data_IF_275318916327
#
_entry.id   IF_275318916327
#
_cell.length_a   1.000
_cell.length_b   1.000
_cell.length_c   1.000
_cell.angle_alpha   90.00
_cell.angle_beta   90.00
_cell.angle_gamma   90.00
#
_symmetry.space_group_name_H-M   'P 1'
#
loop_
_entity.id
_entity.type
_entity.pdbx_description
1 polymer ?
#
# COMPACT_ATOMS: atom_id res chain seq x y z
N UNK A 1 -12.01 -28.52 -35.74
CA UNK A 1 -12.05 -27.64 -34.17
C UNK A 1 -10.91 -27.18 -34.08
N UNK A 2 -11.15 -26.13 -33.79
CA UNK A 2 -9.66 -25.17 -33.07
C UNK A 2 -9.10 -25.78 -31.46
N UNK A 3 -8.35 -26.88 -32.03
CA UNK A 3 -7.74 -27.35 -30.45
C UNK A 3 -7.23 -26.17 -29.34
N UNK A 4 -7.98 -26.06 -28.70
CA UNK A 4 -7.62 -25.35 -27.26
C UNK A 4 -6.72 -25.68 -26.20
N UNK A 5 -5.61 -24.56 -26.48
CA UNK A 5 -4.46 -25.31 -25.79
C UNK A 5 -4.57 -25.43 -24.52
N UNK A 6 -4.04 -26.62 -23.47
CA UNK A 6 -3.72 -26.56 -22.01
C UNK A 6 -3.87 -25.97 -21.20
N UNK A 7 -3.10 -24.68 -21.89
CA UNK A 7 -3.30 -23.21 -20.94
C UNK A 7 -4.22 -22.48 -20.90
N UNK A 8 -5.19 -22.30 -22.23
CA UNK A 8 -6.21 -21.75 -22.80
C UNK A 8 -7.63 -22.76 -21.89
N UNK A 9 -7.58 -23.53 -21.61
CA UNK A 9 -8.80 -24.64 -21.21
C UNK A 9 -8.32 -24.43 -19.33
N UNK A 10 -7.34 -24.48 -19.05
CA UNK A 10 -7.11 -23.98 -17.61
C UNK A 10 -7.77 -22.92 -17.08
N UNK A 11 -7.26 -21.59 -17.98
CA UNK A 11 -7.36 -20.10 -17.72
C UNK A 11 -8.94 -19.81 -17.66
N UNK A 12 -9.75 -20.71 -18.70
CA UNK A 12 -11.44 -20.89 -19.04
C UNK A 12 -11.77 -21.03 -17.73
N UNK A 13 -11.11 -22.36 -17.09
CA UNK A 13 -11.96 -23.50 -16.20
C UNK A 13 -11.72 -22.27 -14.54
N UNK A 14 -10.33 -21.38 -14.76
CA UNK A 14 -10.11 -20.98 -13.48
C UNK A 14 -11.20 -19.28 -13.38
N UNK A 15 -11.41 -18.84 -14.89
CA UNK A 15 -12.46 -17.52 -15.17
C UNK A 15 -13.88 -18.00 -14.74
N UNK A 16 -14.29 -19.30 -15.25
CA UNK A 16 -15.54 -19.89 -14.73
C UNK A 16 -15.85 -20.11 -13.40
N UNK A 17 -14.78 -20.30 -12.47
CA UNK A 17 -15.00 -20.73 -11.30
C UNK A 17 -14.62 -19.17 -10.16
N UNK A 18 -14.31 -18.58 -10.48
CA UNK A 18 -14.06 -17.09 -10.16
C UNK A 18 -15.74 -16.50 -10.56
N UNK A 19 -16.03 -16.63 -11.61
CA UNK A 19 -17.18 -16.23 -11.78
C UNK A 19 -18.34 -16.49 -11.27
N UNK A 20 -18.26 -18.33 -10.61
CA UNK A 20 -19.52 -18.69 -9.93
C UNK A 20 -19.34 -18.58 -8.37
N UNK A 21 -18.07 -18.18 -7.98
CA UNK A 21 -18.07 -17.54 -6.65
C UNK A 21 -18.40 -16.44 -6.20
N UNK A 22 -18.42 -15.38 -7.66
CA UNK A 22 -18.82 -13.77 -7.32
C UNK A 22 -20.21 -13.83 -7.80
N UNK A 23 -21.18 -15.32 -8.03
CA UNK A 23 -22.79 -14.75 -7.91
C UNK A 23 -23.09 -15.09 -6.68
N UNK A 24 -22.43 -16.30 -6.26
CA UNK A 24 -22.71 -16.67 -4.70
C UNK A 24 -22.24 -15.93 -3.59
N UNK A 25 -21.68 -14.82 -3.45
CA UNK A 25 -21.10 -13.83 -2.60
C UNK A 25 -22.36 -13.14 -1.74
N UNK A 26 -22.82 -13.45 -0.76
CA UNK A 26 -23.08 -13.28 0.56
C UNK A 26 -22.38 -11.83 1.49
N UNK A 27 -22.82 -10.54 1.27
CA UNK A 27 -22.71 -9.18 2.19
C UNK A 27 -23.22 -9.37 3.20
N UNK A 28 -23.58 -10.31 4.17
CA UNK A 28 -23.95 -10.53 5.60
C UNK A 28 -22.55 -10.37 6.15
N UNK A 29 -22.52 -9.33 7.35
CA UNK A 29 -21.24 -9.40 8.25
C UNK A 29 -21.77 -10.51 9.30
N UNK A 30 -20.60 -11.29 9.58
CA UNK A 30 -20.41 -12.76 10.51
C UNK A 30 -19.56 -11.94 11.88
N UNK A 31 -19.79 -12.94 12.61
CA UNK A 31 -18.89 -13.21 14.10
C UNK A 31 -19.77 -11.66 14.84
N UNK A 32 -19.23 -12.06 16.33
CA UNK A 32 -19.59 -11.02 16.94
C UNK A 32 -18.55 -9.79 17.08
N UNK A 33 -18.65 -8.89 17.94
CA UNK A 33 -17.71 -7.66 18.33
C UNK A 33 -16.64 -8.26 19.19
N UNK A 34 -15.55 -7.55 18.85
CA UNK A 34 -14.46 -6.89 17.78
C UNK A 34 -14.85 -7.30 16.37
N UNK A 35 -15.11 -6.73 15.75
CA UNK A 35 -15.24 -7.23 13.78
C UNK A 35 -14.08 -6.54 13.41
N UNK A 36 -14.09 -5.49 13.35
CA UNK A 36 -12.63 -4.17 12.92
C UNK A 36 -11.25 -4.74 13.48
N UNK A 37 -10.45 -5.03 12.65
CA UNK A 37 -8.67 -5.22 12.83
C UNK A 37 -9.12 -6.12 14.26
N UNK A 38 -9.82 -6.64 14.85
CA UNK A 38 -9.06 -7.09 16.08
C UNK A 38 -10.05 -8.48 16.38
N UNK A 39 -9.45 -9.48 14.97
CA UNK A 39 -10.28 -10.75 15.44
C UNK A 39 -9.84 -11.56 16.27
N UNK A 40 -10.09 -12.51 16.92
CA UNK A 40 -10.38 -13.40 17.92
C UNK A 40 -8.32 -13.96 18.30
N UNK A 41 -7.81 -13.94 17.30
CA UNK A 41 -6.41 -13.85 17.37
C UNK A 41 -5.94 -12.99 17.36
N UNK A 42 -6.06 -11.79 16.59
CA UNK A 42 -4.97 -10.44 17.02
C UNK A 42 -5.57 -10.14 18.29
N UNK A 43 -6.60 -10.02 18.73
CA UNK A 43 -6.97 -9.62 20.39
C UNK A 43 -6.17 -10.73 21.42
N UNK A 44 -5.93 -11.84 21.16
CA UNK A 44 -5.45 -12.85 21.68
C UNK A 44 -3.75 -12.35 22.21
N UNK A 45 -4.00 -11.65 20.74
CA UNK A 45 -1.61 -11.87 20.89
C UNK A 45 -1.58 -10.43 21.71
N UNK A 46 -2.12 -9.45 21.32
CA UNK A 46 -2.14 -8.11 22.05
C UNK A 46 -2.09 -7.85 23.77
N UNK A 47 -3.48 -8.95 24.31
CA UNK A 47 -3.85 -9.43 25.46
C UNK A 47 -2.19 -9.74 25.90
N UNK A 48 -1.53 -10.99 25.41
CA UNK A 48 -0.18 -11.53 25.73
C UNK A 48 0.77 -10.77 25.59
N UNK A 49 1.12 -9.51 24.44
CA UNK A 49 2.00 -8.45 24.72
C UNK A 49 1.92 -8.02 26.13
N UNK A 50 0.47 -7.57 26.19
CA UNK A 50 0.43 -6.93 27.55
C UNK A 50 0.90 -7.76 29.12
N UNK A 51 0.17 -8.57 29.01
CA UNK A 51 0.80 -10.42 29.65
C UNK A 51 2.50 -10.01 30.24
N UNK A 52 3.18 -9.83 28.91
CA UNK A 52 4.44 -10.29 28.64
C UNK A 52 5.28 -9.01 29.11
N UNK A 53 4.59 -8.01 29.81
CA UNK A 53 5.25 -6.46 29.11
C UNK A 53 6.26 -5.97 28.10
N UNK A 54 5.56 -6.30 26.78
CA UNK A 54 6.52 -6.33 25.49
C UNK A 54 7.20 -4.68 25.65
N UNK A 55 8.01 -4.49 24.87
CA UNK A 55 8.25 -3.04 24.87
C UNK A 55 7.26 -2.05 24.17
N UNK A 56 6.58 -2.34 22.95
CA UNK A 56 5.32 -1.92 22.30
C UNK A 56 4.14 -1.73 23.61
N UNK A 57 4.08 -2.80 24.49
CA UNK A 57 2.82 -2.75 25.25
C UNK A 57 3.41 -1.19 26.30
N UNK A 58 4.86 -1.52 27.14
CA UNK A 58 4.91 -0.61 28.15
C UNK A 58 5.16 0.99 27.37
N UNK A 59 5.45 1.18 25.65
CA UNK A 59 5.61 2.39 25.73
C UNK A 59 4.06 2.68 25.21
N UNK A 60 3.22 1.88 24.76
CA UNK A 60 1.49 2.63 24.66
C UNK A 60 1.01 2.76 25.96
N UNK A 61 1.16 1.90 27.02
CA UNK A 61 0.49 2.30 28.82
C UNK A 61 1.11 3.41 28.67
N UNK A 62 2.59 4.16 28.96
CA UNK A 62 2.97 4.98 29.22
C UNK A 62 2.38 6.28 28.93
N UNK A 63 2.33 6.28 27.24
CA UNK A 63 1.90 7.56 27.00
C UNK A 63 0.45 7.91 26.95
N UNK A 64 -0.76 6.40 27.39
CA UNK A 64 -1.99 6.88 27.65
C UNK A 64 -2.49 6.94 28.63
N UNK A 65 -1.82 6.16 29.90
CA UNK A 65 -2.46 6.26 31.03
C UNK A 65 -1.08 7.17 32.06
N UNK A 66 -0.23 7.65 31.47
CA UNK A 66 0.52 8.60 31.63
C UNK A 66 -0.19 10.31 30.79
N UNK A 67 -1.60 10.02 30.63
CA UNK A 67 -2.29 11.01 29.69
C UNK A 67 -1.89 12.21 28.72
N UNK A 68 -0.73 11.46 28.05
CA UNK A 68 -0.56 12.13 26.82
C UNK A 68 -1.80 12.50 25.87
N UNK A 69 -1.61 13.80 25.27
CA UNK A 69 -2.62 13.90 24.20
C UNK A 69 -2.55 13.13 22.78
N UNK A 70 -3.31 12.24 22.61
CA UNK A 70 -3.50 11.07 21.75
C UNK A 70 -3.80 11.74 20.38
N UNK A 71 -2.95 11.48 19.45
CA UNK A 71 -3.33 12.55 17.91
C UNK A 71 -4.85 11.72 17.33
N UNK A 72 -5.12 10.38 17.73
CA UNK A 72 -6.60 9.62 17.25
C UNK A 72 -7.22 9.22 18.84
N UNK A 73 -7.55 10.06 19.61
CA UNK A 73 -7.65 9.62 20.88
C UNK A 73 -9.01 8.47 20.80
N UNK A 74 -9.92 8.48 20.24
CA UNK A 74 -11.11 7.17 19.50
C UNK A 74 -10.05 6.14 19.34
N UNK A 75 -9.73 6.06 18.80
CA UNK A 75 -8.79 4.84 18.21
C UNK A 75 -7.65 4.11 19.49
N UNK A 76 -6.90 5.04 20.13
CA UNK A 76 -5.80 4.48 21.37
C UNK A 76 -6.45 4.37 22.65
N UNK A 77 -7.55 4.74 22.87
CA UNK A 77 -8.81 4.77 23.92
C UNK A 77 -9.23 3.28 24.20
N UNK A 78 -10.02 3.08 22.75
CA UNK A 78 -10.24 2.13 22.62
C UNK A 78 -9.76 1.11 22.67
N UNK A 79 -8.46 0.69 22.08
CA UNK A 79 -7.26 -0.26 21.89
C UNK A 79 -6.76 -0.31 23.20
N UNK A 80 -6.81 0.41 24.07
CA UNK A 80 -5.82 0.69 25.27
C UNK A 80 -6.90 -0.44 26.48
N UNK A 81 -8.36 0.33 26.22
CA UNK A 81 -9.57 -0.40 27.00
C UNK A 81 -9.45 -1.79 26.37
N UNK A 82 -9.79 -2.51 25.16
CA UNK A 82 -9.91 -3.92 25.10
C UNK A 82 -9.00 -4.90 25.20
N UNK A 83 -7.60 -3.98 25.33
CA UNK A 83 -6.58 -5.14 25.60
C UNK A 83 -6.09 -4.86 26.98
N UNK A 84 -6.49 -3.73 28.22
CA UNK A 84 -6.36 -3.76 29.09
C UNK A 84 -7.99 -4.14 29.99
N UNK A 85 -8.61 -3.92 29.50
CA UNK A 85 -9.77 -4.12 30.56
C UNK A 85 -10.24 -3.07 31.46
N UNK A 86 -9.44 -1.96 30.66
CA UNK A 86 -9.85 -0.03 31.90
C UNK A 86 -10.56 -0.17 31.91
N UNK A 87 -12.13 0.57 32.34
CA UNK A 87 -13.32 1.13 31.64
C UNK A 87 -13.24 2.56 31.48
N UNK A 88 -12.15 2.80 32.11
CA UNK A 88 -12.32 4.62 32.45
C UNK A 88 -11.84 5.46 30.79
N UNK A 89 -10.33 4.71 30.50
CA UNK A 89 -10.34 4.80 29.01
C UNK A 89 -11.62 4.32 27.80
N UNK A 90 -12.68 3.21 27.67
CA UNK A 90 -13.44 3.10 26.98
C UNK A 90 -14.20 3.85 27.88
N UNK A 91 -14.72 3.98 28.61
CA UNK A 91 -15.34 5.64 28.89
C UNK A 91 -15.24 6.50 28.12
N UNK A 92 -14.08 6.78 28.01
CA UNK A 92 -13.43 8.25 26.97
C UNK A 92 -13.66 8.17 25.57
N UNK A 93 -13.12 6.89 25.38
CA UNK A 93 -13.17 6.58 23.85
C UNK A 93 -14.65 6.77 23.36
N UNK A 94 -15.87 6.40 24.30
CA UNK A 94 -17.13 6.28 24.13
C UNK A 94 -17.34 7.57 23.93
N UNK A 95 -17.14 8.57 25.21
CA UNK A 95 -17.45 9.93 25.18
C UNK A 95 -16.62 11.06 23.49
N UNK A 96 -15.49 10.81 23.44
CA UNK A 96 -15.17 10.73 22.21
C UNK A 96 -15.83 10.82 20.74
N UNK A 97 -15.96 9.32 20.71
CA UNK A 97 -17.19 8.82 19.61
C UNK A 97 -18.33 10.00 19.56
N UNK A 98 -18.73 9.90 20.52
CA UNK A 98 -20.21 10.75 20.94
C UNK A 98 -20.23 12.29 20.19
N UNK A 99 -18.82 12.59 20.76
CA UNK A 99 -18.78 14.36 20.08
C UNK A 99 -17.90 14.35 18.77
N UNK A 100 -17.22 13.48 18.20
CA UNK A 100 -16.33 13.56 16.89
C UNK A 100 -17.39 13.55 15.85
N UNK A 101 -16.83 14.02 14.76
CA UNK A 101 -17.15 14.04 13.30
C UNK A 101 -16.05 12.76 12.36
N UNK A 102 -15.43 12.56 13.38
CA UNK A 102 -14.63 11.20 12.55
C UNK A 102 -15.11 9.88 12.72
N UNK A 103 -15.72 9.23 11.50
CA UNK A 103 -16.39 8.43 11.07
C UNK A 103 -15.21 7.11 11.45
N UNK A 104 -14.40 6.94 10.89
CA UNK A 104 -13.29 6.02 11.19
C UNK A 104 -13.36 5.70 13.08
N UNK A 105 -12.75 6.31 13.62
CA UNK A 105 -13.14 6.56 15.03
C UNK A 105 -14.18 6.06 15.67
N UNK A 106 -15.49 6.65 15.07
CA UNK A 106 -17.23 6.53 15.64
C UNK A 106 -16.91 5.00 14.99
N UNK A 107 -16.87 4.19 14.13
CA UNK A 107 -16.62 2.72 14.00
C UNK A 107 -16.05 1.74 14.80
N UNK A 108 -14.52 2.31 15.01
CA UNK A 108 -14.09 1.62 15.70
C UNK A 108 -14.22 1.59 17.35
N UNK A 109 -14.80 2.54 18.08
CA UNK A 109 -15.43 3.09 19.17
C UNK A 109 -16.84 1.92 19.44
N UNK A 110 -17.50 1.86 18.10
CA UNK A 110 -18.88 1.73 18.53
C UNK A 110 -18.63 -0.01 18.51
N UNK A 111 -17.35 -0.92 17.62
CA UNK A 111 -17.16 -1.99 17.48
C UNK A 111 -16.35 -2.50 19.20
N UNK A 112 -15.31 -1.73 19.44
CA UNK A 112 -14.66 -2.51 20.55
C UNK A 112 -15.31 -1.90 21.72
N UNK A 113 -15.84 -0.88 22.00
CA UNK A 113 -16.60 -0.69 23.20
C UNK A 113 -17.63 -0.92 23.30
N UNK A 114 -17.92 -1.92 22.45
CA UNK A 114 -19.46 -2.64 22.42
C UNK A 114 -20.12 -2.84 23.85
N UNK A 115 -19.31 -3.43 24.74
CA UNK A 115 -20.06 -3.92 26.60
C UNK A 115 -19.71 -2.84 27.71
N UNK A 116 -19.64 -1.34 26.97
CA UNK A 116 -19.48 -0.33 28.03
C UNK A 116 -20.38 0.53 27.57
N UNK A 117 -20.82 0.78 25.94
CA UNK A 117 -22.51 1.60 25.58
C UNK A 117 -23.33 1.04 26.37
N UNK A 118 -23.86 1.81 26.75
CA UNK A 118 -25.58 1.81 27.17
C UNK A 118 -26.64 1.85 25.72
N UNK A 119 -27.70 0.97 25.54
CA UNK A 119 -28.63 1.27 24.84
C UNK A 119 -29.27 2.75 24.20
N UNK A 120 -28.91 3.69 24.29
CA UNK A 120 -29.08 4.94 23.87
C UNK A 120 -27.62 4.95 23.52
N UNK A 121 -26.56 5.50 23.68
CA UNK A 121 -24.98 5.72 22.81
C UNK A 121 -25.05 4.43 21.90
N UNK A 122 -25.24 3.40 22.05
CA UNK A 122 -24.80 2.41 21.21
C UNK A 122 -25.81 2.86 19.53
N UNK A 123 -27.39 2.96 20.12
CA UNK A 123 -28.21 3.78 19.00
C UNK A 123 -27.96 4.89 18.80
N UNK A 124 -27.50 5.79 19.33
CA UNK A 124 -27.08 7.31 18.65
C UNK A 124 -26.00 7.19 17.86
N UNK A 125 -24.69 6.24 18.08
CA UNK A 125 -23.88 6.01 17.03
C UNK A 125 -24.27 5.14 15.96
N UNK A 126 -24.71 4.09 16.09
CA UNK A 126 -25.15 3.39 15.04
C UNK A 126 -25.90 4.17 13.99
N UNK A 127 -27.16 5.53 14.41
CA UNK A 127 -27.86 6.14 13.95
C UNK A 127 -26.99 7.28 12.96
N UNK A 128 -25.99 7.93 13.81
CA UNK A 128 -24.74 8.78 13.35
C UNK A 128 -24.12 7.93 11.82
N UNK A 129 -23.50 6.84 11.83
CA UNK A 129 -23.41 6.15 10.68
C UNK A 129 -24.02 5.44 9.78
N UNK A 130 -25.46 5.25 10.00
CA UNK A 130 -26.39 4.81 9.20
C UNK A 130 -26.66 6.68 8.32
N UNK A 131 -26.89 7.34 9.29
CA UNK A 131 -26.54 8.65 8.63
C UNK A 131 -25.91 9.42 7.43
N UNK A 132 -24.41 8.62 7.76
CA UNK A 132 -23.30 9.03 6.97
C UNK A 132 -23.03 8.18 5.61
N UNK A 133 -24.06 6.83 5.50
CA UNK A 133 -23.71 5.98 5.24
C UNK A 133 -25.55 6.36 3.72
N UNK A 134 -26.26 6.85 4.19
CA UNK A 134 -27.32 7.42 3.47
C UNK A 134 -27.12 8.15 2.17
N UNK A 135 -26.44 9.17 2.36
CA UNK A 135 -25.72 10.35 1.64
C UNK A 135 -24.71 9.40 0.38
N UNK A 136 -24.23 9.69 -0.88
CA UNK A 136 -23.48 9.38 -1.56
C UNK A 136 -22.35 10.75 -0.89
N UNK A 137 -20.99 9.86 -0.85
CA UNK A 137 -19.54 10.58 -0.24
C UNK A 137 -19.29 11.46 -1.10
N UNK A 138 -18.80 12.34 -0.60
CA UNK A 138 -18.02 13.77 -1.04
C UNK A 138 -17.41 13.28 -2.62
N UNK A 139 -16.21 12.34 -1.97
CA UNK A 139 -15.28 11.95 -2.91
C UNK A 139 -15.49 10.44 -2.88
N UNK A 140 -14.97 9.81 -3.88
CA UNK A 140 -14.77 8.38 -4.34
C UNK A 140 -13.43 7.77 -3.89
N UNK A 141 -12.52 8.57 -3.14
CA UNK A 141 -11.11 8.03 -2.54
C UNK A 141 -11.43 7.06 -1.92
N UNK A 142 -9.72 6.53 -1.77
CA UNK A 142 -9.78 5.11 -0.41
C UNK A 142 -10.07 5.78 1.28
N UNK A 143 -9.33 6.63 1.48
CA UNK A 143 -10.09 7.23 2.86
C UNK A 143 -11.70 7.18 2.95
N UNK A 144 -12.12 8.08 2.16
CA UNK A 144 -13.70 7.79 2.07
C UNK A 144 -14.21 6.42 1.98
N UNK A 145 -13.97 5.91 1.00
CA UNK A 145 -14.81 4.46 0.96
C UNK A 145 -14.09 3.62 2.27
N UNK A 146 -12.79 3.72 2.78
CA UNK A 146 -12.59 2.78 3.99
C UNK A 146 -13.36 3.54 5.46
N UNK A 147 -13.54 4.96 5.36
CA UNK A 147 -14.73 5.02 6.55
C UNK A 147 -16.51 4.47 6.25
N UNK A 148 -16.53 4.22 4.95
CA UNK A 148 -18.37 4.07 5.10
C UNK A 148 -17.92 2.52 5.05
N UNK A 149 -16.73 1.17 4.74
CA UNK A 149 -16.70 0.25 4.75
C UNK A 149 -16.55 -0.17 6.17
N UNK A 150 -16.02 0.55 7.12
CA UNK A 150 -15.93 0.63 8.31
C UNK A 150 -17.10 0.33 8.82
N UNK A 151 -17.64 1.65 8.50
CA UNK A 151 -19.01 2.14 9.14
C UNK A 151 -20.40 1.03 9.11
N UNK A 152 -20.17 0.51 7.72
CA UNK A 152 -21.67 -0.38 7.16
C UNK A 152 -20.92 -2.05 7.94
N UNK A 153 -19.63 -2.41 7.89
CA UNK A 153 -19.58 -3.59 8.83
C UNK A 153 -19.51 -3.39 9.94
N UNK A 154 -19.50 -2.58 11.13
CA UNK A 154 -20.22 -3.05 12.26
C UNK A 154 -21.63 -2.63 12.53
N UNK A 155 -22.60 -1.84 12.04
CA UNK A 155 -23.41 -1.84 11.57
C UNK A 155 -24.61 -2.74 11.05
N UNK A 156 -23.80 -3.64 9.99
CA UNK A 156 -24.40 -4.45 9.54
C UNK A 156 -25.20 -4.22 8.12
N UNK A 157 -24.39 -3.22 7.44
CA UNK A 157 -25.41 -2.12 6.07
C UNK A 157 -24.93 -3.19 4.83
N UNK A 158 -25.66 -4.20 4.98
CA UNK A 158 -25.26 -5.12 3.45
C UNK A 158 -25.51 -4.38 2.10
N UNK A 159 -26.65 -3.55 1.46
CA UNK A 159 -26.63 -2.66 0.85
C UNK A 159 -25.50 -1.80 0.51
N UNK A 160 -24.75 -0.87 1.48
CA UNK A 160 -23.63 -0.40 1.20
C UNK A 160 -22.23 -1.04 0.72
N UNK A 161 -21.83 -2.61 1.92
CA UNK A 161 -20.71 -3.48 1.85
C UNK A 161 -21.10 -4.20 -0.48
N UNK A 162 -22.18 -4.39 -0.56
CA UNK A 162 -22.33 -4.36 -1.79
C UNK A 162 -22.23 -3.68 -2.65
N UNK A 163 -22.36 -2.41 -3.12
CA UNK A 163 -22.16 -1.52 -3.71
C UNK A 163 -20.60 -0.91 -3.18
N UNK A 164 -19.93 -0.85 -2.50
CA UNK A 164 -18.51 -0.90 -2.22
C UNK A 164 -18.05 -2.24 -3.14
N UNK A 165 -18.14 -3.63 -2.84
CA UNK A 165 -17.16 -4.40 -3.76
C UNK A 165 -17.57 -4.79 -5.34
N UNK A 166 -18.68 -4.67 -5.54
CA UNK A 166 -19.72 -4.67 -6.69
C UNK A 166 -19.14 -3.81 -7.36
N UNK A 167 -19.88 -2.22 -7.43
CA UNK A 167 -20.08 -1.24 -8.09
C UNK A 167 -18.80 0.39 -7.93
N UNK A 168 -17.98 0.09 -7.12
CA UNK A 168 -16.76 1.09 -6.43
C UNK A 168 -15.81 0.22 -6.89
N UNK A 169 -15.48 -0.87 -6.22
CA UNK A 169 -14.74 -1.60 -6.52
C UNK A 169 -13.82 -2.54 -7.58
N UNK A 170 -14.83 -3.08 -8.09
CA UNK A 170 -14.91 -3.71 -8.76
C UNK A 170 -15.34 -3.48 -10.56
N UNK A 171 -16.00 -2.14 -10.66
CA UNK A 171 -16.42 -1.30 -12.00
C UNK A 171 -15.61 -0.65 -12.19
N UNK A 172 -14.47 0.21 -10.85
CA UNK A 172 -13.85 1.25 -10.83
C UNK A 172 -11.92 1.34 -10.84
N UNK A 173 -11.87 0.45 -9.36
CA UNK A 173 -10.71 0.40 -8.66
C UNK A 173 -9.98 -0.67 -9.47
N UNK A 174 -10.44 -1.78 -9.35
CA UNK A 174 -9.79 -2.70 -9.50
C UNK A 174 -9.61 -2.90 -11.53
N UNK A 175 -9.76 -2.78 -12.58
CA UNK A 175 -9.99 -2.80 -13.37
C UNK A 175 -8.98 -1.58 -13.72
N UNK A 176 -8.96 -0.46 -13.17
CA UNK A 176 -7.75 0.30 -13.15
C UNK A 176 -6.58 0.24 -12.34
N UNK A 177 -6.28 -0.61 -11.53
CA UNK A 177 -5.48 -1.31 -11.11
C UNK A 177 -4.79 -2.05 -12.09
N UNK A 178 -5.79 -2.98 -12.80
CA UNK A 178 -5.03 -3.82 -13.65
C UNK A 178 -4.47 -3.54 -14.98
N UNK A 179 -5.02 -1.93 -15.07
CA UNK A 179 -4.54 -1.35 -16.25
C UNK A 179 -4.08 -0.13 -15.94
N UNK A 180 -3.20 0.10 -14.37
CA UNK A 180 -2.23 0.83 -14.37
C UNK A 180 -2.45 2.34 -14.20
N UNK A 181 -4.11 2.60 -14.50
CA UNK A 181 -4.69 4.13 -14.55
C UNK A 181 -4.79 4.57 -13.14
N UNK A 182 -5.31 3.88 -12.03
CA UNK A 182 -5.78 3.92 -10.66
C UNK A 182 -4.28 4.07 -9.36
N UNK A 183 -4.31 5.39 -9.34
CA UNK A 183 -2.72 5.56 -8.26
C UNK A 183 -3.10 6.35 -7.04
N UNK A 184 -3.02 5.96 -5.70
CA UNK A 184 -3.37 5.79 -4.51
C UNK A 184 -2.23 6.78 -4.07
N UNK A 185 -2.30 7.47 -3.40
CA UNK A 185 -0.96 8.43 -2.48
C UNK A 185 -0.32 7.01 -1.36
N UNK A 186 0.99 7.41 -1.31
CA UNK A 186 1.48 6.73 -0.30
C UNK A 186 0.81 6.51 0.95
N UNK A 187 -0.04 7.74 1.13
CA UNK A 187 -0.64 8.39 2.38
C UNK A 187 -1.74 7.70 2.28
N UNK A 188 -2.60 6.86 1.80
CA UNK A 188 -3.11 6.52 1.30
C UNK A 188 -3.37 5.03 1.62
N UNK A 189 -2.45 4.43 1.84
CA UNK A 189 -1.60 3.33 1.54
C UNK A 189 -2.47 2.66 2.81
N UNK A 190 -2.56 2.77 3.41
CA UNK A 190 -3.24 2.42 5.25
C UNK A 190 -4.78 2.37 4.68
N UNK A 191 -5.11 3.75 4.73
CA UNK A 191 -6.35 3.48 4.50
C UNK A 191 -7.29 2.53 3.44
N UNK A 192 -6.02 2.02 2.81
CA UNK A 192 -6.53 0.70 1.59
C UNK A 192 -6.73 -0.36 2.18
N UNK A 193 -5.58 -0.83 3.00
CA UNK A 193 -5.30 -1.43 4.09
C UNK A 193 -6.22 -2.37 5.07
N UNK A 194 -6.74 -0.87 5.64
CA UNK A 194 -7.85 -0.64 7.00
C UNK A 194 -9.15 -1.39 6.33
N UNK A 195 -9.36 -0.84 5.02
CA UNK A 195 -10.78 -1.09 4.09
C UNK A 195 -10.97 -2.92 3.37
N UNK A 196 -9.21 -3.34 2.81
CA UNK A 196 -9.27 -4.35 2.92
C UNK A 196 -9.40 -5.71 3.89
N UNK A 197 -8.96 -5.23 5.40
CA UNK A 197 -9.12 -6.20 6.16
C UNK A 197 -10.69 -6.13 6.52
N UNK A 198 -11.15 -5.15 6.89
CA UNK A 198 -12.56 -5.02 7.43
C UNK A 198 -13.82 -5.90 6.35
N UNK A 199 -13.53 -5.93 4.91
CA UNK A 199 -14.43 -6.79 4.18
C UNK A 199 -13.85 -8.06 3.87
N UNK A 200 -12.71 -8.28 4.14
CA UNK A 200 -12.13 -9.66 4.43
C UNK A 200 -12.82 -10.74 5.48
N UNK A 201 -12.44 -9.68 6.79
CA UNK A 201 -12.91 -10.05 7.88
C UNK A 201 -14.30 -10.24 8.20
N UNK A 202 -15.03 -9.49 8.09
CA UNK A 202 -16.53 -8.69 8.25
C UNK A 202 -16.88 -9.93 7.36
N UNK A 203 -16.73 -9.19 6.19
CA UNK A 203 -17.86 -10.76 4.82
C UNK A 203 -16.89 -11.59 3.95
N UNK A 204 -16.01 -11.87 4.86
CA UNK A 204 -14.97 -13.06 3.61
C UNK A 204 -14.74 -12.76 2.29
N UNK A 205 -14.70 -11.73 2.05
CA UNK A 205 -14.06 -11.12 0.16
C UNK A 205 -12.74 -10.95 0.45
N UNK A 206 -11.73 -11.35 -0.36
CA UNK A 206 -10.40 -10.68 -0.54
C UNK A 206 -10.90 -9.72 -1.79
N UNK A 207 -10.58 -8.77 -1.65
CA UNK A 207 -10.44 -7.79 -3.04
C UNK A 207 -8.84 -7.75 -3.81
N UNK A 208 -7.85 -8.33 -2.98
CA UNK A 208 -7.24 -8.87 -3.97
C UNK A 208 -6.86 -9.17 -5.04
N UNK A 209 -8.11 -10.31 -5.00
CA UNK A 209 -8.44 -11.39 -6.55
C UNK A 209 -9.08 -10.25 -7.49
N UNK A 210 -9.32 -9.67 -7.35
CA UNK A 210 -9.89 -8.63 -8.77
C UNK A 210 -8.75 -8.04 -9.30
N UNK A 211 -7.52 -7.94 -8.22
CA UNK A 211 -5.97 -6.94 -9.15
C UNK A 211 -4.98 -7.72 -8.57
N UNK A 212 -4.55 -9.10 -8.47
CA UNK A 212 -3.94 -10.52 -8.02
C UNK A 212 -2.16 -9.67 -8.45
N UNK A 213 -1.96 -9.22 -9.92
CA UNK A 213 -0.51 -9.15 -10.07
C UNK A 213 -0.36 -7.54 -9.31
N UNK A 214 -1.02 -6.63 -9.03
CA UNK A 214 -0.49 -5.28 -8.96
C UNK A 214 -0.60 -5.80 -6.79
N UNK A 215 -1.42 -6.56 -6.96
CA UNK A 215 -1.36 -6.95 -5.16
C UNK A 215 0.14 -7.95 -4.67
N UNK A 216 0.39 -8.43 -5.98
CA UNK A 216 2.24 -9.42 -5.73
C UNK A 216 2.75 -8.42 -5.72
N UNK A 217 3.07 -7.49 -6.83
CA UNK A 217 3.95 -6.63 -6.82
C UNK A 217 4.33 -5.59 -6.26
N UNK A 218 2.98 -4.69 -5.25
CA UNK A 218 3.05 -4.23 -4.42
C UNK A 218 3.87 -4.23 -3.11
N UNK A 219 4.03 -5.27 -2.01
CA UNK A 219 5.14 -5.18 -1.13
C UNK A 219 6.44 -5.02 -1.91
N UNK A 220 6.88 -5.27 -2.46
CA UNK A 220 8.34 -5.23 -2.92
C UNK A 220 8.74 -3.73 -3.59
N UNK A 221 7.13 -3.40 -4.02
CA UNK A 221 7.36 -1.68 -4.21
C UNK A 221 8.14 -1.04 -3.35
N UNK A 222 6.96 -1.50 -2.23
CA UNK A 222 6.63 0.02 -1.00
C UNK A 222 8.08 -0.02 -0.51
N UNK A 223 8.87 -1.29 -0.49
CA UNK A 223 10.02 -1.09 0.13
C UNK A 223 11.41 -0.66 -0.61
N UNK A 224 11.26 -0.59 -2.13
CA UNK A 224 11.97 -0.06 -3.06
C UNK A 224 11.95 1.71 -2.81
N UNK A 225 10.44 2.11 -2.52
CA UNK A 225 10.04 3.24 -2.70
C UNK A 225 10.20 3.96 -1.43
N UNK A 226 11.27 3.55 -0.40
CA UNK A 226 11.98 4.66 0.70
C UNK A 226 13.15 4.84 0.06
N UNK A 227 13.18 6.02 0.38
CA UNK A 227 14.46 6.69 0.52
C UNK A 227 15.74 5.81 1.41
N UNK A 228 16.99 5.61 0.97
CA UNK A 228 18.30 5.02 1.71
C UNK A 228 18.36 5.91 2.91
N UNK A 229 18.98 6.71 3.25
CA UNK A 229 18.81 7.40 4.18
C UNK A 229 17.65 7.75 5.15
N UNK A 230 17.71 7.58 6.32
CA UNK A 230 16.37 7.64 7.25
C UNK A 230 16.47 9.43 7.64
N UNK A 231 15.91 9.29 8.35
CA UNK A 231 15.19 10.80 8.61
C UNK A 231 15.35 10.97 10.45
N UNK A 232 15.77 11.58 11.41
CA UNK A 232 15.77 11.46 12.42
C UNK A 232 14.92 12.16 12.96
N UNK A 233 14.71 11.81 14.21
CA UNK A 233 13.44 12.37 14.92
C UNK A 233 13.55 12.51 16.17
N UNK A 234 13.27 13.08 17.89
CA UNK A 234 13.37 13.15 18.75
C UNK A 234 13.44 11.33 19.56
N UNK A 235 12.23 10.55 18.71
CA UNK A 235 11.49 9.56 19.50
C UNK A 235 12.03 8.27 18.87
N UNK A 236 12.41 8.55 17.56
CA UNK A 236 12.83 7.38 16.58
C UNK A 236 13.65 7.78 15.53
N UNK A 237 14.03 7.06 14.35
CA UNK A 237 14.21 7.66 12.74
C UNK A 237 13.06 6.75 12.16
N UNK A 238 12.95 7.50 11.02
CA UNK A 238 11.62 6.98 10.20
C UNK A 238 12.25 6.50 8.77
N UNK A 239 11.84 5.46 8.08
CA UNK A 239 12.21 5.51 6.79
C UNK A 239 10.99 6.59 5.84
N UNK A 240 11.41 7.34 4.93
CA UNK A 240 10.84 8.52 4.14
C UNK A 240 10.28 7.74 2.99
N UNK A 241 9.46 7.12 2.60
CA UNK A 241 8.60 6.74 1.31
C UNK A 241 9.26 8.13 0.42
N UNK A 242 8.90 7.89 -0.96
CA UNK A 242 8.69 8.69 -2.34
C UNK A 242 7.26 9.73 -1.48
N UNK A 243 7.75 11.32 -1.74
CA UNK A 243 6.33 12.03 -1.49
C UNK A 243 6.82 13.21 -2.15
N UNK A 244 5.52 13.77 -2.55
CA UNK A 244 5.74 15.27 -3.21
C UNK A 244 5.63 16.57 -2.64
N UNK A 245 6.75 17.33 -3.14
CA UNK A 245 7.10 18.49 -2.45
C UNK A 245 8.47 18.90 -2.38
N UNK A 246 8.81 19.94 -2.20
CA UNK A 246 10.35 20.35 -1.88
C UNK A 246 11.05 20.48 -0.26
N UNK A 247 9.90 20.25 0.31
CA UNK A 247 10.36 20.81 1.82
C UNK A 247 10.96 19.45 2.44
N UNK A 248 11.40 19.29 3.99
CA UNK A 248 11.35 18.22 4.54
C UNK A 248 10.26 17.30 4.86
N UNK A 249 10.50 15.92 4.95
CA UNK A 249 9.14 15.34 4.61
C UNK A 249 8.08 14.72 6.11
N UNK A 250 7.19 14.93 6.00
CA UNK A 250 5.88 14.96 6.39
C UNK A 250 5.97 13.37 7.48
N UNK A 251 6.68 13.53 8.79
CA UNK A 251 6.46 12.25 9.17
C UNK A 251 5.19 11.40 9.93
N UNK A 252 4.37 11.81 9.73
CA UNK A 252 3.08 11.46 9.95
C UNK A 252 2.81 10.51 8.38
N UNK A 253 3.06 11.22 7.48
CA UNK A 253 3.52 10.39 5.58
C UNK A 253 4.17 9.13 6.15
N UNK A 254 5.55 9.47 6.79
CA UNK A 254 6.32 7.98 6.97
C UNK A 254 5.63 6.99 8.18
N UNK A 255 4.53 7.57 9.29
CA UNK A 255 4.15 7.34 9.88
C UNK A 255 2.88 6.29 9.91
N UNK A 256 2.15 6.72 8.27
CA UNK A 256 1.05 5.79 8.11
C UNK A 256 1.49 5.26 7.06
N UNK A 257 2.85 5.11 6.36
CA UNK A 257 3.28 4.48 5.31
C UNK A 257 4.12 3.28 6.00
N UNK A 258 4.78 3.21 7.08
CA UNK A 258 5.27 2.34 8.26
C UNK A 258 3.91 1.31 8.44
N UNK A 259 2.60 1.96 8.46
CA UNK A 259 1.67 1.40 9.31
C UNK A 259 1.08 0.42 8.40
N UNK A 260 1.11 1.04 7.51
CA UNK A 260 0.49 0.45 6.01
C UNK A 260 1.41 -1.34 5.60
N UNK A 261 2.68 -0.98 6.19
CA UNK A 261 3.50 -2.17 5.85
C UNK A 261 3.33 -3.15 6.48
N UNK A 262 2.80 -2.60 7.93
CA UNK A 262 2.21 -3.41 9.08
C UNK A 262 1.31 -3.94 8.94
N UNK A 263 0.20 -3.48 8.39
CA UNK A 263 -1.30 -3.74 8.22
C UNK A 263 -1.17 -5.19 7.37
N UNK A 264 -0.47 -4.90 5.94
CA UNK A 264 -0.06 -5.87 4.99
C UNK A 264 0.70 -6.85 5.60
N UNK A 265 1.70 -6.87 6.07
CA UNK A 265 2.03 -8.06 6.84
C UNK A 265 0.93 -9.00 7.04
N UNK A 266 0.27 -7.78 8.47
CA UNK A 266 -0.84 -8.72 9.07
C UNK A 266 -2.20 -8.92 8.18
N UNK A 267 -2.29 -8.96 7.07
CA UNK A 267 -2.99 -9.20 6.52
C UNK A 267 -2.52 -9.98 6.08
N UNK A 268 -1.20 -10.10 5.33
CA UNK A 268 -1.27 -11.92 4.58
C UNK A 268 0.71 -12.10 4.97
N UNK A 269 0.35 -13.36 5.98
CA UNK A 269 1.38 -13.05 7.01
C UNK A 269 2.60 -14.57 6.40
N UNK A 270 2.02 -15.02 5.13
CA UNK A 270 2.63 -16.67 4.59
C UNK A 270 2.96 -16.14 3.22
N UNK A 271 2.33 -14.98 2.81
CA UNK A 271 2.98 -14.48 1.32
C UNK A 271 4.42 -14.32 1.43
N UNK A 272 5.36 -14.81 -0.11
CA UNK A 272 6.27 -14.57 0.47
C UNK A 272 6.89 -13.06 0.49
N UNK A 273 6.40 -12.49 -0.65
CA UNK A 273 6.18 -10.98 -1.17
C UNK A 273 6.05 -10.12 0.75
N UNK A 274 5.08 -10.66 1.61
CA UNK A 274 4.93 -9.72 3.02
C UNK A 274 6.07 -10.13 3.82
N UNK A 275 6.53 -11.51 3.78
CA UNK A 275 7.88 -11.79 4.69
C UNK A 275 9.08 -11.23 4.08
N UNK A 276 9.09 -10.50 3.26
CA UNK A 276 10.50 -9.68 2.93
C UNK A 276 9.80 -7.98 3.74
N UNK A 277 8.91 -7.86 3.22
CA UNK A 277 8.31 -6.38 4.19
C UNK A 277 8.12 -6.69 5.23
N UNK A 278 7.74 -7.74 6.23
CA UNK A 278 8.22 -8.34 7.67
C UNK A 278 9.99 -8.01 8.13
N UNK A 279 10.64 -8.57 7.19
CA UNK A 279 11.98 -8.46 7.57
C UNK A 279 13.14 -7.08 7.30
N UNK A 280 12.13 -6.10 6.48
CA UNK A 280 11.69 -4.71 6.60
C UNK A 280 11.75 -4.02 8.01
N UNK A 281 10.44 -4.60 8.17
CA UNK A 281 10.08 -3.77 9.66
C UNK A 281 10.64 -4.02 11.28
N UNK A 282 10.99 -5.26 11.09
CA UNK A 282 11.33 -5.74 12.35
C UNK A 282 12.69 -4.85 13.37
N UNK A 283 13.60 -3.67 12.30
CA UNK A 283 14.42 -3.07 13.43
C UNK A 283 13.38 -1.95 14.21
N UNK A 284 14.25 -2.40 15.59
CA UNK A 284 13.64 -1.37 16.48
C UNK A 284 13.97 0.13 16.44
N UNK A 285 14.99 0.39 15.90
CA UNK A 285 15.17 2.26 15.31
C UNK A 285 14.18 2.44 14.58
N UNK A 286 13.49 1.93 14.02
CA UNK A 286 12.48 2.40 13.54
C UNK A 286 10.79 2.36 14.31
N UNK A 287 11.00 1.90 15.07
CA UNK A 287 9.42 1.57 16.01
C UNK A 287 9.16 2.73 16.17
N UNK A 288 7.49 2.93 16.16
CA UNK A 288 6.79 4.54 16.19
C UNK A 288 6.71 4.51 17.11
N UNK A 289 7.25 5.26 17.91
CA UNK A 289 7.67 5.92 19.67
C UNK A 289 6.04 6.75 19.87
N UNK A 290 5.97 7.72 19.03
CA UNK A 290 4.98 8.85 19.97
C UNK A 290 3.78 8.88 19.61
N UNK A 291 2.75 9.82 20.23
CA UNK A 291 1.25 9.65 20.59
C UNK A 291 0.45 9.61 19.00
N UNK A 292 1.36 9.33 17.57
CA UNK A 292 0.50 9.20 16.61
C UNK A 292 0.95 7.71 16.00
N UNK A 293 2.11 7.22 16.56
CA UNK A 293 2.29 6.25 15.64
C UNK A 293 2.39 4.83 16.72
N UNK A 294 2.33 4.98 17.67
CA UNK A 294 2.80 3.84 18.73
C UNK A 294 0.93 3.39 18.61
N UNK A 295 -0.09 4.01 18.33
CA UNK A 295 -1.19 2.94 18.13
C UNK A 295 -0.98 1.94 17.08
N UNK A 296 -0.56 2.10 16.27
CA UNK A 296 -0.52 1.30 15.19
C UNK A 296 0.64 0.45 14.73
N UNK A 297 1.76 0.60 15.45
CA UNK A 297 2.71 -0.02 15.70
C UNK A 297 2.26 -1.63 16.98
N UNK A 298 1.26 -0.82 18.35
CA UNK A 298 0.80 -1.77 19.08
C UNK A 298 -0.16 -2.76 18.02
N UNK A 299 -1.00 -1.91 17.79
CA UNK A 299 -1.97 -3.07 16.83
C UNK A 299 -1.95 -3.86 15.59
N UNK A 300 -0.77 -3.60 15.10
CA UNK A 300 -0.49 -3.51 13.74
C UNK A 300 1.09 -4.99 13.60
N UNK A 301 1.99 -4.71 14.30
CA UNK A 301 3.20 -5.26 14.77
C UNK A 301 3.09 -6.50 14.73
N UNK A 302 3.74 -7.84 14.72
CA UNK A 302 3.81 -8.90 15.12
C UNK A 302 5.27 -9.14 15.05
N UNK A 303 6.26 -8.97 16.41
CA UNK A 303 7.34 -9.38 16.31
C UNK A 303 7.93 -10.58 17.01
N UNK A 304 7.24 -11.22 16.29
CA UNK A 304 7.05 -12.89 16.53
C UNK A 304 6.96 -13.52 15.34
N UNK A 305 6.58 -12.97 14.48
CA UNK A 305 7.05 -13.21 13.08
C UNK A 305 8.03 -13.09 12.05
N UNK A 306 8.73 -14.47 11.60
CA UNK A 306 9.40 -14.55 11.16
C UNK A 306 9.42 -13.70 9.86
N UNK A 307 10.69 -13.14 9.37
CA UNK A 307 10.30 -12.70 8.00
C UNK A 307 11.94 -12.64 6.82
N UNK A 308 11.93 -12.94 6.00
CA UNK A 308 12.79 -12.76 4.54
C UNK A 308 13.89 -11.35 4.71
N UNK A 309 14.93 -11.51 4.57
CA UNK A 309 16.27 -10.58 4.77
C UNK A 309 15.89 -9.86 3.65
N UNK A 310 15.33 -8.45 3.48
CA UNK A 310 15.24 -8.15 2.20
C UNK A 310 16.25 -7.29 1.38
N UNK A 311 17.45 -8.15 1.70
CA UNK A 311 18.97 -7.94 0.83
C UNK A 311 18.43 -9.40 -0.72
N UNK A 312 18.01 -9.89 -0.28
CA UNK A 312 17.54 -10.87 -1.40
C UNK A 312 16.56 -10.08 -2.21
N UNK A 313 15.96 -9.16 -1.91
CA UNK A 313 15.29 -8.77 -3.63
C UNK A 313 16.06 -7.61 -3.87
N UNK A 314 15.23 -7.74 -5.46
CA UNK A 314 16.46 -7.00 -6.71
C UNK A 314 16.34 -5.45 -5.94
N UNK A 315 17.87 -5.20 -6.75
CA UNK A 315 17.99 -3.35 -6.69
C UNK A 315 17.45 -3.10 -7.53
N UNK A 316 16.50 -3.16 -8.53
CA UNK A 316 15.72 -2.52 -9.65
C UNK A 316 14.37 -3.44 -9.98
N UNK A 317 13.41 -2.59 -9.65
CA UNK A 317 11.63 -2.89 -9.51
C UNK A 317 11.00 -2.29 -10.89
N UNK A 318 10.43 -3.06 -11.91
CA UNK A 318 9.30 -2.77 -12.69
C UNK A 318 8.36 -2.85 -12.27
N UNK A 319 7.34 -2.06 -11.34
CA UNK A 319 6.06 -2.48 -11.32
C UNK A 319 4.89 -2.14 -12.11
N UNK A 320 5.43 -3.31 -13.44
CA UNK A 320 4.37 -2.36 -14.60
C UNK A 320 3.04 -2.25 -14.42
N UNK A 321 3.06 -3.28 -13.16
CA UNK A 321 0.95 -2.60 -13.17
C UNK A 321 0.47 -1.28 -12.78
N UNK A 322 1.78 -0.89 -12.28
CA UNK A 322 1.24 0.60 -11.66
C UNK A 322 1.99 1.72 -11.99
N UNK A 323 2.59 1.18 -13.31
CA UNK A 323 3.29 2.13 -14.29
C UNK A 323 4.31 2.95 -13.26
N UNK A 324 5.27 1.84 -12.44
CA UNK A 324 6.64 2.50 -11.67
C UNK A 324 7.16 2.07 -11.65
N UNK A 325 8.76 2.50 -11.28
CA UNK A 325 10.24 2.18 -11.98
C UNK A 325 11.27 2.82 -10.51
N UNK A 326 11.76 1.69 -9.64
CA UNK A 326 12.57 2.34 -8.70
C UNK A 326 13.62 1.19 -8.61
N UNK A 327 14.93 2.08 -8.02
CA UNK A 327 16.03 1.37 -8.94
C UNK A 327 16.86 2.01 -7.59
N UNK A 328 17.62 1.29 -6.87
CA UNK A 328 19.08 1.54 -5.99
C UNK A 328 20.25 1.01 -6.04
N UNK A 329 21.79 1.15 -5.77
CA UNK A 329 22.68 1.11 -5.67
C UNK A 329 23.14 -0.35 -4.97
N UNK A 330 22.72 -0.17 -3.78
CA UNK A 330 22.43 -0.75 -2.26
C UNK A 330 21.63 -1.00 -2.00
N UNK A 331 21.86 -2.14 -0.68
CA UNK A 331 20.56 -1.44 0.46
C UNK A 331 20.93 -0.68 2.04
N UNK A 332 21.74 -0.04 1.43
CA UNK A 332 22.75 0.99 2.62
C UNK A 332 22.47 2.01 2.44
N UNK A 333 22.32 3.01 3.79
CA UNK A 333 22.15 4.06 3.88
C UNK A 333 22.03 5.31 2.67
N UNK A 334 23.99 4.92 2.11
CA UNK A 334 24.38 6.06 0.80
C UNK A 334 24.33 5.60 -0.14
N UNK A 335 23.24 4.55 -0.29
CA UNK A 335 22.45 4.24 -1.90
C UNK A 335 22.57 5.04 -2.88
N UNK A 336 22.52 5.18 -3.76
CA UNK A 336 22.35 5.76 -5.27
C UNK A 336 21.02 5.45 -5.60
N UNK A 337 19.89 6.00 -5.60
CA UNK A 337 18.24 5.56 -5.67
C UNK A 337 17.37 6.51 -6.32
N UNK A 338 16.88 5.99 -7.38
CA UNK A 338 15.91 6.34 -8.45
C UNK A 338 14.66 5.84 -8.28
N UNK A 339 13.56 6.83 -7.86
CA UNK A 339 12.01 6.47 -8.74
C UNK A 339 11.37 7.45 -9.19
N UNK A 340 10.78 6.43 -10.69
CA UNK A 340 9.72 7.06 -11.34
C UNK A 340 8.62 6.81 -11.25
N UNK A 341 7.48 7.71 -10.55
CA UNK A 341 5.79 7.38 -10.81
C UNK A 341 5.50 8.50 -10.60
N UNK A 342 4.13 8.59 -11.20
CA UNK A 342 3.62 9.28 -11.63
C UNK A 342 3.79 10.98 -12.32
N UNK A 343 4.74 10.58 -13.33
CA UNK A 343 5.46 11.24 -14.15
C UNK A 343 6.56 11.97 -13.77
N UNK A 344 6.88 11.75 -12.39
CA UNK A 344 7.67 12.43 -11.42
C UNK A 344 9.18 11.55 -11.42
N UNK A 345 9.98 11.82 -11.22
CA UNK A 345 11.72 11.47 -10.91
C UNK A 345 12.02 11.91 -9.62
N UNK A 346 12.20 11.20 -8.76
CA UNK A 346 12.88 11.40 -8.02
C UNK A 346 14.78 11.00 -7.80
N UNK A 347 15.26 11.65 -7.70
CA UNK A 347 17.10 10.55 -7.11
C UNK A 347 17.10 11.46 -6.06
N UNK A 348 18.61 10.59 -5.16
CA UNK A 348 19.05 10.61 -4.10
C UNK A 348 20.22 9.96 -4.55
N UNK A 349 20.86 10.73 -3.99
CA UNK A 349 22.89 10.33 -3.96
C UNK A 349 23.33 11.47 -2.77
N UNK A 350 24.13 11.13 -2.60
CA UNK A 350 25.31 12.09 -1.75
C UNK A 350 24.69 11.80 -0.38
N UNK A 351 23.72 11.31 -0.16
CA UNK A 351 23.33 11.54 1.48
C UNK A 351 21.52 12.67 1.39
N UNK A 352 21.52 12.85 0.11
CA UNK A 352 20.40 13.83 0.21
C UNK A 352 19.81 13.81 -1.79
N UNK A 353 17.82 13.87 -1.34
CA UNK A 353 17.46 14.24 -2.81
C UNK A 353 18.20 15.58 -3.06
N UNK A 354 18.00 14.87 -4.72
CA UNK A 354 18.32 16.06 -6.09
C UNK A 354 17.47 15.87 -6.76
N UNK A 355 16.90 17.20 -7.26
CA UNK A 355 15.88 17.19 -8.28
C UNK A 355 16.53 16.96 -9.72
N UNK A 356 16.10 16.07 -10.56
CA UNK A 356 16.20 15.86 -11.70
C UNK A 356 14.67 15.89 -12.63
N UNK A 357 14.35 16.65 -13.05
CA UNK A 357 13.54 16.71 -14.01
C UNK A 357 13.06 15.56 -15.44
N UNK A 358 11.89 15.18 -15.42
CA UNK A 358 11.90 14.18 -16.74
C UNK A 358 12.90 14.78 -18.00
N UNK A 359 13.14 16.48 -18.10
CA UNK A 359 13.59 17.03 -19.07
C UNK A 359 15.35 16.59 -18.91
N UNK A 360 16.10 15.74 -18.55
CA UNK A 360 17.39 15.52 -17.97
C UNK A 360 17.82 14.67 -19.28
N UNK A 361 18.77 15.65 -19.82
CA UNK A 361 19.66 14.86 -21.20
C UNK A 361 20.19 13.47 -20.97
N UNK A 362 20.98 13.41 -19.67
CA UNK A 362 21.74 12.14 -19.53
C UNK A 362 21.26 11.26 -19.19
N UNK A 363 21.00 9.92 -19.23
CA UNK A 363 20.95 8.71 -18.59
C UNK A 363 21.07 8.23 -17.32
N UNK A 364 20.08 7.82 -16.75
CA UNK A 364 20.74 7.51 -15.10
C UNK A 364 21.04 5.74 -15.27
N UNK A 365 22.68 5.99 -14.26
CA UNK A 365 23.07 4.27 -14.25
C UNK A 365 23.27 3.80 -13.07
N UNK A 366 22.33 3.02 -12.35
CA UNK A 366 22.65 1.97 -11.20
C UNK A 366 22.22 0.76 -11.26
N UNK A 367 23.68 0.41 -10.08
CA UNK A 367 23.23 -1.14 -9.97
C UNK A 367 23.61 -1.87 -11.62
N UNK A 368 23.54 -1.35 -12.45
CA UNK A 368 23.92 -2.49 -14.19
C UNK A 368 22.45 -2.13 -14.61
N UNK A 369 22.00 -1.01 -14.18
CA UNK A 369 20.28 -0.77 -15.14
C UNK A 369 20.49 0.47 -15.50
N UNK A 370 20.44 0.96 -16.82
CA UNK A 370 20.49 1.91 -17.40
C UNK A 370 18.87 2.78 -17.49
N UNK A 371 18.70 4.10 -16.96
CA UNK A 371 17.60 4.59 -17.51
C UNK A 371 17.64 5.73 -18.33
N UNK A 372 16.93 5.69 -19.39
CA UNK A 372 16.93 6.68 -20.20
C UNK A 372 15.68 7.55 -20.26
N UNK A 373 15.62 8.86 -20.41
CA UNK A 373 14.32 10.34 -20.37
C UNK A 373 13.88 9.73 -21.96
N UNK A 374 12.74 9.89 -22.28
CA UNK A 374 12.33 9.31 -23.27
C UNK A 374 11.75 10.81 -23.70
N UNK A 375 11.81 10.86 -25.40
CA UNK A 375 11.72 12.12 -26.06
C UNK A 375 10.84 11.21 -27.30
N UNK A 376 10.87 12.52 -28.43
CA UNK A 376 10.04 12.68 -29.42
C UNK A 376 10.73 12.34 -30.58
N UNK A 377 11.05 10.77 -31.16
CA UNK A 377 12.32 10.25 -31.29
C UNK A 377 14.04 10.73 -31.43
N UNK A 378 13.85 9.84 -30.11
CA UNK A 378 15.27 9.48 -29.56
C UNK A 378 16.33 8.26 -30.24
N UNK A 379 17.29 8.93 -30.20
CA UNK A 379 18.80 8.24 -31.13
C UNK A 379 19.39 8.12 -29.90
N UNK A 380 20.23 7.14 -29.54
CA UNK A 380 21.14 6.84 -28.36
C UNK A 380 22.37 5.57 -28.18
N UNK A 381 23.17 5.60 -27.95
CA UNK A 381 24.15 5.10 -28.30
C UNK A 381 24.26 4.30 -26.50
N UNK A 382 23.97 2.83 -26.11
CA UNK A 382 24.33 2.65 -24.63
C UNK A 382 25.69 2.45 -24.58
N UNK A 383 26.31 2.87 -23.36
CA UNK A 383 27.15 3.24 -22.94
C UNK A 383 28.33 2.13 -22.48
N UNK A 384 28.13 0.76 -22.57
CA UNK A 384 28.59 -0.17 -22.26
C UNK A 384 28.16 -1.69 -23.31
N UNK A 385 29.27 -2.27 -23.83
CA UNK A 385 29.22 -3.16 -24.15
C UNK A 385 28.69 -4.20 -23.93
N UNK A 386 28.27 -4.62 -22.70
CA UNK A 386 27.81 -6.01 -22.08
C UNK A 386 26.11 -5.72 -22.05
N UNK A 387 25.52 -6.89 -21.82
CA UNK A 387 24.13 -6.64 -21.86
C UNK A 387 23.45 -6.27 -20.08
N UNK A 388 22.58 -4.84 -20.72
CA UNK A 388 21.95 -4.26 -19.45
C UNK A 388 21.23 -4.02 -19.74
N UNK A 389 20.47 -4.39 -18.53
CA UNK A 389 18.75 -4.05 -18.34
C UNK A 389 18.51 -2.71 -18.51
N UNK A 390 17.65 -2.37 -19.35
CA UNK A 390 17.54 -0.86 -19.54
C UNK A 390 15.60 -0.39 -19.61
N UNK A 391 15.39 0.66 -19.24
CA UNK A 391 14.07 1.36 -19.42
C UNK A 391 14.09 2.78 -20.33
N UNK A 392 13.39 3.12 -20.66
CA UNK A 392 12.62 4.86 -21.15
C UNK A 392 11.96 5.22 -20.58
N UNK A 393 11.84 6.07 -19.46
CA UNK A 393 10.64 6.52 -19.34
C UNK A 393 10.29 8.15 -19.76
N UNK A 394 9.33 8.32 -19.05
CA UNK A 394 7.92 9.62 -19.77
C UNK A 394 7.68 9.74 -21.61
N UNK A 395 7.42 8.54 -21.39
CA UNK A 395 6.59 7.97 -22.94
C UNK A 395 5.53 8.43 -22.58
N UNK A 396 4.46 8.61 -24.06
CA UNK A 396 3.37 8.27 -23.98
C UNK A 396 2.72 6.98 -23.68
N UNK A 397 1.94 7.01 -22.45
CA UNK A 397 1.22 6.00 -21.53
C UNK A 397 0.51 5.00 -22.44
N UNK A 398 0.59 3.53 -22.62
CA UNK A 398 0.12 2.50 -23.41
C UNK A 398 0.22 2.61 -24.87
N UNK A 399 1.75 3.42 -25.27
CA UNK A 399 1.43 3.42 -26.58
C UNK A 399 2.49 2.69 -27.39
N UNK A 400 2.10 2.06 -28.51
CA UNK A 400 3.38 1.92 -29.77
C UNK A 400 4.75 2.57 -29.95
N UNK A 401 5.64 1.83 -29.73
CA UNK A 401 6.87 2.36 -30.23
C UNK A 401 7.48 1.42 -31.22
N UNK A 402 8.25 1.98 -32.19
CA UNK A 402 9.02 1.29 -33.24
C UNK A 402 10.80 1.17 -32.39
N UNK A 403 11.41 0.22 -32.48
CA UNK A 403 12.78 0.27 -31.39
C UNK A 403 13.75 -0.11 -33.01
N UNK A 404 14.16 0.55 -33.19
CA UNK A 404 15.40 0.21 -33.93
C UNK A 404 16.93 -0.32 -33.45
N UNK A 405 17.42 -1.42 -33.74
CA UNK A 405 19.11 -1.71 -33.15
C UNK A 405 19.61 -1.46 -34.29
N UNK A 406 20.67 -1.01 -34.61
CA UNK A 406 21.43 -1.44 -35.66
C UNK A 406 22.22 -2.69 -35.64
N UNK A 407 21.57 -2.90 -37.44
CA UNK A 407 21.92 -4.45 -37.95
C UNK A 407 20.88 -5.47 -37.41
N UNK A 408 19.48 -4.98 -36.58
CA UNK A 408 18.63 -5.45 -35.67
C UNK A 408 17.29 -5.27 -36.55
N UNK A 409 16.29 -6.10 -36.91
CA UNK A 409 14.95 -6.04 -36.96
C UNK A 409 14.73 -4.71 -35.88
N UNK A 410 13.27 -4.18 -37.01
CA UNK A 410 12.72 -3.02 -36.06
C UNK A 410 11.79 -4.02 -35.09
N UNK A 411 11.65 -3.71 -33.97
CA UNK A 411 10.71 -4.07 -32.96
C UNK A 411 9.61 -3.17 -32.79
N UNK A 412 8.50 -3.43 -32.24
CA UNK A 412 7.23 -3.06 -32.17
C UNK A 412 7.24 -3.46 -30.49
N UNK A 413 7.15 -2.18 -29.49
CA UNK A 413 6.88 -2.70 -28.15
C UNK A 413 5.56 -1.54 -27.48
N UNK A 414 5.25 -1.80 -26.88
CA UNK A 414 4.25 -1.35 -25.97
C UNK A 414 4.48 -0.54 -24.37
N UNK A 415 4.37 0.91 -24.34
CA UNK A 415 4.98 1.27 -23.03
C UNK A 415 3.67 0.66 -22.13
N UNK A 416 4.05 0.85 -21.13
CA UNK A 416 3.16 0.35 -19.41
C UNK A 416 2.21 1.81 -19.43
N UNK A 417 1.29 1.66 -18.50
CA UNK A 417 0.14 2.74 -17.87
C UNK A 417 1.53 4.31 -17.00
N UNK A 418 2.54 3.57 -16.68
CA UNK A 418 3.56 4.85 -16.82
C UNK A 418 4.36 5.51 -17.59
N UNK A 419 4.36 5.34 -18.93
CA UNK A 419 4.90 5.71 -20.14
C UNK A 419 6.20 4.72 -19.88
N UNK A 420 6.57 3.72 -19.39
CA UNK A 420 7.74 3.15 -19.20
C UNK A 420 7.93 1.90 -20.31
N UNK A 421 9.30 1.69 -21.10
CA UNK A 421 9.59 0.73 -22.09
C UNK A 421 10.68 -0.15 -21.16
N UNK A 422 10.57 -1.08 -21.13
CA UNK A 422 11.59 -2.37 -20.72
C UNK A 422 12.01 -2.79 -21.69
N UNK A 423 13.53 -3.34 -21.52
CA UNK A 423 14.55 -4.10 -22.83
C UNK A 423 15.53 -4.18 -22.30
N UNK A 424 15.95 -5.48 -22.91
CA UNK A 424 17.21 -5.82 -22.65
C UNK A 424 17.90 -5.45 -23.47
N UNK A 425 19.24 -5.07 -23.55
CA UNK A 425 20.33 -4.86 -24.56
C UNK A 425 20.80 -5.73 -24.72
N UNK A 426 20.84 -6.44 -25.87
CA UNK A 426 21.61 -7.36 -26.53
C UNK A 426 23.68 -7.25 -26.11
N UNK A 427 24.61 -7.23 -26.28
CA UNK A 427 25.91 -6.84 -26.47
C UNK A 427 26.01 -5.90 -27.74
N UNK A 428 26.38 -4.65 -27.37
CA UNK A 428 26.17 -3.61 -28.69
C UNK A 428 26.90 -2.55 -28.12
N UNK A 429 28.60 -3.23 -28.73
CA UNK A 429 29.72 -2.55 -29.30
C UNK A 429 29.13 -1.70 -30.39
N UNK A 430 29.17 -0.46 -30.58
CA UNK A 430 29.16 0.60 -31.88
C UNK A 430 27.45 0.75 -32.31
N UNK A 431 26.67 0.23 -31.83
CA UNK A 431 25.23 0.19 -32.23
C UNK A 431 24.34 1.31 -31.75
N UNK A 432 23.64 1.80 -32.42
CA UNK A 432 22.84 3.17 -32.10
C UNK A 432 20.99 2.17 -31.62
N UNK A 433 20.41 3.07 -30.91
CA UNK A 433 19.17 2.43 -30.69
C UNK A 433 18.20 3.70 -31.46
N UNK A 434 17.21 3.72 -32.19
CA UNK A 434 16.41 4.56 -32.37
C UNK A 434 14.95 4.15 -32.20
N UNK A 435 14.33 4.98 -31.32
CA UNK A 435 12.97 4.72 -30.92
C UNK A 435 12.16 5.86 -31.43
N UNK A 436 11.03 5.80 -31.92
CA UNK A 436 10.02 6.31 -32.59
C UNK A 436 8.45 5.64 -32.50
N UNK A 437 7.23 7.01 -31.95
CA UNK A 437 6.47 6.31 -31.97
C UNK A 437 5.48 5.70 -33.30
N UNK A 438 5.02 4.66 -33.01
CA UNK A 438 4.47 4.05 -33.99
C UNK A 438 3.33 4.82 -34.74
N UNK A 439 3.01 4.66 -35.70
CA UNK A 439 2.07 5.25 -36.32
C UNK A 439 0.46 4.81 -36.44
N UNK A 440 -0.58 4.94 -35.88
CA UNK A 440 -1.80 4.81 -35.52
C UNK A 440 -2.27 4.20 -36.93
N UNK A 441 -1.93 3.10 -36.86
CA UNK A 441 -3.14 2.42 -37.98
C UNK A 441 -4.33 1.86 -37.35
#
# INVERSE_FOLDING_TARGET
>A
MPQLTRRAALSSLAAAAHAQQQQDEEFQVYGDNPRLFLNPRRLRLLKRERERTSVRWVQFETLVAGKAQMAEPGFAYALFHIVSGNIDFGKQAIQFALQSNDLRQQAIVLDWCQPLLSDDQSKLLTARLRQSLAAPPAKRDIPAMRDRALSAVVIGHKEELEKIVKDWWRKEVAPALRGGAYRYTREDSYALFEMLHAIRDGIQIDLRDDAPRYFKELPAYHILSYYPATFPAAENEYRVPFYDGDGDPDLRVAALARAADLAMVAFDTNAQETQFVQGWLIHDRFLMRGVFGMVYEFLWANPYQPGLSYYHLPLSMHAASAGKLALRSSWEDDATWFHYSDRKVQFFEEGRRKDRGLNSPAPVEIGGTVVHFGREQMKFQPANAEPQKAYIIGLAPNARYDIEIDDEEIVERLTDAGGILEFDFPPMQDRFVRLKRASAT
#
